data_IF_910366051532
#
_entry.id   IF_910366051532
#
_cell.length_a   1.000
_cell.length_b   1.000
_cell.length_c   1.000
_cell.angle_alpha   90.00
_cell.angle_beta   90.00
_cell.angle_gamma   90.00
#
_symmetry.space_group_name_H-M   'P 1'
#
loop_
_entity.id
_entity.type
_entity.pdbx_description
1 polymer ?
#
# COMPACT_ATOMS: atom_id res chain seq x y z
N UNK A 1 -28.79 -0.86 58.94
CA UNK A 1 -29.87 -0.61 57.01
C UNK A 1 -29.35 -0.24 56.55
N UNK A 2 -28.51 1.19 56.43
CA UNK A 2 -27.63 1.99 56.06
C UNK A 2 -26.62 1.38 54.78
N UNK A 3 -26.29 0.29 55.32
CA UNK A 3 -24.88 -0.45 54.54
C UNK A 3 -25.78 -0.95 53.69
N UNK A 4 -26.63 -1.60 53.76
CA UNK A 4 -27.48 -2.94 52.66
C UNK A 4 -27.92 -1.72 51.59
N UNK A 5 -28.36 -0.83 51.71
CA UNK A 5 -28.69 0.21 50.69
C UNK A 5 -27.24 1.34 50.02
N UNK A 6 -26.30 1.22 50.41
CA UNK A 6 -25.05 1.68 49.73
C UNK A 6 -24.98 0.92 48.76
N UNK A 7 -24.50 -0.31 49.47
CA UNK A 7 -24.14 -1.62 48.49
C UNK A 7 -25.14 -2.33 47.36
N UNK A 8 -26.40 -2.04 47.58
CA UNK A 8 -27.24 -2.16 46.50
C UNK A 8 -27.19 -0.98 45.83
N UNK A 9 -27.00 0.28 45.92
CA UNK A 9 -26.67 1.24 45.08
C UNK A 9 -25.50 1.18 44.06
N UNK A 10 -24.47 0.69 45.07
CA UNK A 10 -23.29 0.47 44.33
C UNK A 10 -23.13 -0.60 42.95
N UNK A 11 -23.95 -1.91 43.44
CA UNK A 11 -24.09 -2.87 42.82
C UNK A 11 -24.99 -2.71 41.09
N UNK A 12 -25.94 -1.77 41.26
CA UNK A 12 -26.69 -1.16 40.35
C UNK A 12 -25.56 0.15 39.58
N UNK A 13 -25.12 0.93 40.16
CA UNK A 13 -23.93 1.74 39.31
C UNK A 13 -23.02 0.67 38.62
N UNK A 14 -22.81 -0.41 39.29
CA UNK A 14 -21.71 -1.40 38.42
C UNK A 14 -22.07 -1.85 37.13
N UNK A 15 -23.42 -2.74 37.60
CA UNK A 15 -24.07 -3.02 36.31
C UNK A 15 -24.86 -2.22 34.94
N UNK A 16 -25.15 -0.96 35.25
CA UNK A 16 -25.16 -0.05 34.72
C UNK A 16 -24.14 0.80 33.78
N UNK A 17 -22.96 0.77 34.39
CA UNK A 17 -21.66 1.42 33.72
C UNK A 17 -21.48 -0.26 32.90
N UNK A 18 -21.35 -0.90 33.30
CA UNK A 18 -21.06 -2.54 32.38
C UNK A 18 -21.84 -2.43 30.67
N UNK A 19 -23.31 -2.14 31.47
CA UNK A 19 -24.11 -2.38 30.45
C UNK A 19 -23.63 -1.05 29.32
N UNK A 20 -23.33 0.01 29.92
CA UNK A 20 -23.90 1.61 28.89
C UNK A 20 -21.83 0.68 28.19
N UNK A 21 -20.97 0.45 28.38
CA UNK A 21 -19.71 -0.16 28.49
C UNK A 21 -19.67 -1.22 27.01
N UNK A 22 -20.72 -1.38 27.31
CA UNK A 22 -21.31 -3.02 26.22
C UNK A 22 -22.13 -2.46 24.92
N UNK A 23 -22.79 -1.43 25.07
CA UNK A 23 -23.39 -0.45 24.23
C UNK A 23 -22.38 0.39 23.50
N UNK A 24 -21.60 1.13 24.06
CA UNK A 24 -20.52 2.10 23.34
C UNK A 24 -19.81 0.69 22.39
N UNK A 25 -19.32 -0.28 22.61
CA UNK A 25 -18.29 -1.06 22.22
C UNK A 25 -19.07 -1.64 20.72
N UNK A 26 -20.15 -2.10 20.97
CA UNK A 26 -21.29 -2.37 20.27
C UNK A 26 -21.52 -1.69 18.89
N UNK A 27 -21.53 -0.02 19.46
CA UNK A 27 -21.53 0.95 18.72
C UNK A 27 -20.69 1.26 17.84
N UNK A 28 -19.06 1.28 18.38
CA UNK A 28 -17.93 1.22 17.89
C UNK A 28 -17.79 0.19 17.08
N UNK A 29 -18.10 -1.25 16.83
CA UNK A 29 -17.95 -2.03 15.89
C UNK A 29 -18.48 -1.77 14.82
N UNK A 30 -20.00 -1.32 15.31
CA UNK A 30 -21.25 -0.91 14.23
C UNK A 30 -20.35 0.49 13.07
N UNK A 31 -19.85 1.33 13.83
CA UNK A 31 -19.11 2.58 13.11
C UNK A 31 -17.82 1.82 12.41
N UNK A 32 -17.21 0.59 12.51
CA UNK A 32 -16.28 0.16 11.71
C UNK A 32 -16.51 -1.02 10.66
N UNK A 33 -17.91 -1.02 11.10
CA UNK A 33 -18.49 -1.84 9.56
C UNK A 33 -17.56 -2.17 8.72
N UNK A 34 -16.77 -2.70 7.80
CA UNK A 34 -16.12 -2.33 6.61
C UNK A 34 -16.99 -3.15 5.38
N UNK A 35 -17.09 -2.03 4.48
CA UNK A 35 -18.27 -1.87 3.17
C UNK A 35 -17.75 -3.22 2.60
N UNK A 36 -16.60 -3.73 2.95
CA UNK A 36 -16.64 -5.54 2.39
C UNK A 36 -16.04 -6.22 3.23
N UNK A 37 -16.37 -7.75 3.44
CA UNK A 37 -15.96 -8.69 4.72
C UNK A 37 -14.40 -8.86 4.20
N UNK A 38 -13.24 -9.16 5.41
CA UNK A 38 -12.02 -9.99 4.88
C UNK A 38 -12.20 -11.06 4.71
N UNK A 39 -11.93 -11.22 3.55
CA UNK A 39 -11.58 -13.08 2.71
C UNK A 39 -10.72 -13.64 3.81
N UNK A 40 -11.06 -14.91 3.50
CA UNK A 40 -10.34 -15.78 4.83
C UNK A 40 -9.99 -17.17 4.18
N UNK A 41 -9.24 -17.70 4.52
CA UNK A 41 -8.62 -19.43 4.17
C UNK A 41 -7.75 -19.86 5.35
N UNK A 42 -7.52 -20.92 4.52
CA UNK A 42 -6.35 -22.08 4.98
C UNK A 42 -4.97 -22.07 5.09
N UNK A 43 -4.75 -22.30 3.25
CA UNK A 43 -3.61 -22.05 2.92
C UNK A 43 -2.59 -20.82 2.37
N UNK A 44 -3.64 -20.20 2.01
CA UNK A 44 -2.41 -18.98 1.10
C UNK A 44 -3.85 -17.46 0.76
N UNK A 45 -3.44 -16.50 0.98
CA UNK A 45 -3.87 -15.34 0.34
C UNK A 45 -3.02 -14.31 -0.71
N UNK A 46 -4.06 -13.95 -1.44
CA UNK A 46 -2.94 -12.75 -2.80
C UNK A 46 -4.15 -11.74 -2.77
N UNK A 47 -3.85 -10.61 -2.50
CA UNK A 47 -4.22 -9.66 -2.82
C UNK A 47 -3.15 -8.52 -4.05
N UNK A 48 -4.46 -7.88 -4.56
CA UNK A 48 -3.22 -6.85 -5.87
C UNK A 48 -4.68 -5.92 -6.59
N UNK A 49 -3.77 -4.84 -7.27
CA UNK A 49 -4.81 -3.97 -8.02
C UNK A 49 -5.56 -4.38 -8.50
N UNK A 50 -6.18 -5.77 -9.15
CA UNK A 50 -7.13 -6.17 -9.80
C UNK A 50 -7.33 -7.67 -9.91
N UNK A 51 -8.69 -7.94 -9.76
CA UNK A 51 -8.92 -9.54 -9.83
C UNK A 51 -7.81 -10.23 -10.19
N UNK A 52 -7.19 -9.74 -11.90
CA UNK A 52 -6.77 -11.20 -13.08
C UNK A 52 -5.45 -10.99 -11.85
N UNK A 53 -4.48 -10.01 -11.07
CA UNK A 53 -3.23 -10.09 -10.93
C UNK A 53 -3.27 -11.18 -9.70
N UNK A 54 -4.51 -10.88 -8.76
CA UNK A 54 -4.55 -11.63 -7.83
C UNK A 54 -4.83 -12.88 -7.94
N UNK A 55 -5.63 -13.41 -9.02
CA UNK A 55 -6.05 -14.67 -9.79
C UNK A 55 -4.79 -15.18 -9.86
N UNK A 56 -4.01 -14.83 -11.24
CA UNK A 56 -2.49 -15.09 -11.31
C UNK A 56 -1.58 -15.68 -10.45
N UNK A 57 -0.98 -14.87 -9.19
CA UNK A 57 -0.84 -15.07 -7.96
C UNK A 57 -1.39 -16.08 -7.46
N UNK A 58 -2.47 -16.39 -7.40
CA UNK A 58 -3.66 -17.78 -6.65
C UNK A 58 -3.34 -18.99 -7.56
N UNK A 59 -3.33 -19.29 -8.87
CA UNK A 59 -3.00 -20.07 -9.62
C UNK A 59 -1.26 -20.55 -8.89
N UNK A 60 -0.25 -19.86 -8.73
CA UNK A 60 0.96 -20.53 -8.52
C UNK A 60 0.88 -21.34 -7.33
N UNK A 61 0.27 -20.41 -6.15
CA UNK A 61 0.22 -20.84 -4.58
C UNK A 61 -0.79 -22.48 -5.13
N UNK A 62 -1.78 -22.73 -6.02
CA UNK A 62 -2.62 -23.55 -6.21
C UNK A 62 -1.89 -24.55 -7.01
N UNK A 63 -0.46 -24.24 -7.19
CA UNK A 63 0.46 -25.27 -7.83
C UNK A 63 1.08 -25.86 -7.34
N UNK A 64 1.20 -25.21 -5.94
CA UNK A 64 2.49 -25.79 -4.69
C UNK A 64 3.38 -24.43 -4.86
N UNK A 65 3.63 -23.54 -5.33
CA UNK A 65 4.85 -21.95 -5.29
C UNK A 65 4.28 -21.30 -4.12
N UNK A 66 5.08 -21.10 -3.26
CA UNK A 66 5.28 -20.79 -2.22
C UNK A 66 4.98 -18.45 -2.32
N UNK A 67 4.91 -17.92 -1.28
CA UNK A 67 4.29 -17.10 -1.30
C UNK A 67 5.17 -15.66 -2.61
N UNK A 68 6.54 -15.88 -2.70
CA UNK A 68 7.24 -14.99 -3.68
C UNK A 68 7.26 -15.56 -4.65
N UNK A 69 6.73 -16.61 -5.27
CA UNK A 69 6.64 -17.77 -6.70
C UNK A 69 4.91 -16.81 -7.26
N UNK A 70 4.29 -16.96 -5.88
CA UNK A 70 2.62 -15.76 -6.43
C UNK A 70 3.12 -14.36 -6.46
N UNK A 71 3.33 -13.56 -5.61
CA UNK A 71 4.19 -12.12 -5.91
C UNK A 71 4.48 -11.74 -7.21
N UNK A 72 5.60 -12.56 -7.31
CA UNK A 72 6.26 -12.38 -8.92
C UNK A 72 5.22 -12.76 -9.91
N UNK A 73 4.28 -13.62 -10.19
CA UNK A 73 2.91 -14.13 -10.92
C UNK A 73 2.21 -13.00 -11.09
N UNK A 74 1.44 -12.13 -9.87
CA UNK A 74 0.80 -11.21 -9.77
C UNK A 74 1.53 -9.76 -10.49
N UNK A 75 2.81 -9.62 -10.19
CA UNK A 75 3.53 -8.49 -10.76
C UNK A 75 3.45 -8.71 -11.99
N UNK A 76 4.04 -9.92 -12.72
CA UNK A 76 3.83 -10.19 -14.16
C UNK A 76 2.64 -9.79 -15.23
N UNK A 77 1.49 -10.22 -14.16
CA UNK A 77 -0.08 -10.04 -14.52
C UNK A 77 -0.21 -8.64 -14.43
N UNK A 78 0.08 -7.71 -13.28
CA UNK A 78 -0.11 -6.16 -13.18
C UNK A 78 0.69 -5.62 -14.30
N UNK A 79 1.53 -6.12 -14.69
CA UNK A 79 2.65 -5.03 -16.15
C UNK A 79 1.44 -5.11 -16.85
N UNK A 80 0.92 -6.44 -17.58
CA UNK A 80 0.25 -6.30 -18.45
C UNK A 80 -1.24 -5.66 -18.67
N UNK A 81 -1.84 -5.19 -17.19
CA UNK A 81 -3.57 -5.69 -16.96
C UNK A 81 -3.32 -4.22 -16.38
N UNK A 82 -2.59 -3.76 -15.80
CA UNK A 82 -2.73 -2.65 -15.00
C UNK A 82 -1.67 -1.37 -15.71
N UNK A 83 -1.69 -1.70 -16.53
CA UNK A 83 -1.08 -0.50 -17.60
C UNK A 83 -0.84 0.38 -17.51
N UNK A 84 -1.62 1.65 -17.15
CA UNK A 84 -2.22 3.07 -16.17
C UNK A 84 -1.27 3.18 -14.96
N UNK A 85 -1.05 2.30 -14.34
CA UNK A 85 0.03 2.75 -12.91
C UNK A 85 1.24 1.34 -12.63
N UNK A 86 1.30 0.92 -13.16
CA UNK A 86 1.95 -0.57 -13.03
C UNK A 86 2.61 -0.91 -14.49
N UNK A 87 4.11 -1.24 -14.39
CA UNK A 87 4.65 -1.75 -15.74
C UNK A 87 6.03 -1.87 -15.48
N UNK A 88 6.81 -2.83 -16.50
CA UNK A 88 8.59 -2.60 -16.18
C UNK A 88 9.15 -1.86 -16.25
N UNK A 89 8.80 -0.96 -16.70
CA UNK A 89 9.74 0.46 -16.63
C UNK A 89 10.18 1.25 -15.34
N UNK A 90 9.03 1.09 -14.53
CA UNK A 90 8.85 1.40 -13.41
C UNK A 90 9.78 0.99 -12.12
N UNK A 91 9.20 1.36 -10.82
CA UNK A 91 9.99 0.54 -9.45
C UNK A 91 8.96 -0.60 -8.72
N UNK A 92 9.69 -1.58 -8.48
CA UNK A 92 9.18 -2.29 -7.42
C UNK A 92 10.10 -2.91 -5.89
N UNK A 93 9.89 -1.81 -4.68
CA UNK A 93 10.35 -1.86 -3.47
C UNK A 93 9.51 -3.52 -3.36
N UNK A 94 9.94 -3.75 -2.54
CA UNK A 94 9.92 -5.50 -2.21
C UNK A 94 10.19 -5.79 -0.91
N UNK A 95 8.87 -6.76 0.14
CA UNK A 95 9.40 -7.09 1.53
C UNK A 95 9.16 -8.30 1.45
N UNK A 96 10.10 -9.13 1.82
CA UNK A 96 9.90 -10.57 2.01
C UNK A 96 9.89 -10.67 3.52
N UNK A 97 9.10 -11.92 4.33
CA UNK A 97 9.35 -12.27 5.19
C UNK A 97 9.45 -13.45 5.08
N UNK A 98 10.14 -14.27 5.23
CA UNK A 98 10.62 -15.82 6.03
C UNK A 98 9.86 -16.83 6.47
N UNK A 99 9.62 -17.81 6.57
CA UNK A 99 9.01 -18.31 7.94
C UNK A 99 9.38 -18.59 8.80
N UNK A 100 11.03 -18.77 9.06
CA UNK A 100 11.81 -18.07 10.11
C UNK A 100 11.81 -16.65 11.06
N UNK A 101 10.92 -15.97 9.99
CA UNK A 101 10.41 -14.53 10.37
C UNK A 101 11.75 -13.42 10.00
N UNK A 102 12.99 -13.74 9.18
CA UNK A 102 13.50 -13.21 8.42
C UNK A 102 12.86 -12.12 7.46
N UNK A 103 13.51 -10.81 7.73
CA UNK A 103 12.60 -9.62 7.05
C UNK A 103 13.80 -9.52 5.47
N UNK A 104 13.33 -9.40 4.27
CA UNK A 104 14.32 -9.06 3.84
C UNK A 104 13.64 -7.96 3.21
N UNK A 105 14.15 -6.79 2.75
CA UNK A 105 14.02 -5.51 1.83
C UNK A 105 14.87 -5.95 0.59
N UNK A 106 13.77 -6.14 -0.76
CA UNK A 106 14.72 -5.35 -1.88
C UNK A 106 14.17 -3.78 -2.50
N UNK A 107 15.47 -3.23 -2.93
CA UNK A 107 15.37 -1.79 -2.91
C UNK A 107 15.16 -2.06 -4.83
N UNK A 108 14.24 -2.52 -5.38
CA UNK A 108 13.72 -2.37 -6.76
C UNK A 108 13.56 -0.97 -6.84
N UNK A 109 14.16 0.09 -6.65
CA UNK A 109 13.91 1.51 -6.95
C UNK A 109 15.28 1.83 -7.90
N UNK A 110 15.38 2.42 -8.94
CA UNK A 110 16.26 2.41 -9.47
C UNK A 110 17.08 3.83 -9.53
N UNK A 111 18.21 4.52 -9.99
CA UNK A 111 18.44 5.46 -9.73
C UNK A 111 18.25 6.42 -11.00
N UNK A 112 19.05 7.72 -10.72
CA UNK A 112 19.02 8.89 -11.77
C UNK A 112 19.88 8.30 -13.03
N UNK A 113 19.50 8.81 -14.26
CA UNK A 113 20.31 8.68 -15.20
C UNK A 113 21.72 9.54 -15.37
N UNK A 114 22.67 8.71 -15.55
CA UNK A 114 23.98 9.39 -15.65
C UNK A 114 23.81 11.32 -16.20
N UNK A 115 23.27 11.21 -16.98
CA UNK A 115 22.88 12.53 -17.79
C UNK A 115 22.54 13.92 -16.92
N UNK A 116 21.76 13.04 -16.33
CA UNK A 116 20.43 13.80 -15.67
C UNK A 116 20.79 14.80 -14.22
N UNK A 117 21.69 15.73 -14.37
CA UNK A 117 22.27 16.49 -13.56
C UNK A 117 21.46 17.96 -13.23
N UNK A 118 21.56 18.30 -12.42
CA UNK A 118 20.64 19.25 -11.15
C UNK A 118 21.07 21.01 -12.40
N UNK A 119 22.44 20.78 -13.00
CA UNK A 119 22.77 21.98 -14.29
C UNK A 119 21.78 21.41 -15.42
N UNK A 120 21.77 20.16 -15.84
CA UNK A 120 20.65 20.22 -16.95
C UNK A 120 19.92 20.79 -16.96
N UNK A 121 18.96 20.51 -16.11
CA UNK A 121 17.46 21.23 -15.78
C UNK A 121 17.09 22.11 -15.56
N UNK A 122 19.00 23.18 -15.11
CA UNK A 122 18.77 24.48 -15.29
C UNK A 122 18.68 25.48 -16.32
N UNK A 123 19.59 24.60 -17.05
CA UNK A 123 19.89 25.22 -18.23
C UNK A 123 19.04 25.18 -19.59
N UNK A 124 18.59 23.91 -19.58
CA UNK A 124 18.11 23.17 -20.46
C UNK A 124 17.04 23.93 -21.20
N UNK A 125 16.91 24.62 -22.63
CA UNK A 125 15.60 25.00 -22.75
C UNK A 125 14.07 23.83 -22.67
N UNK A 126 13.36 24.70 -22.26
CA UNK A 126 11.77 23.57 -22.15
C UNK A 126 11.14 23.60 -23.58
N UNK A 127 10.43 22.34 -23.72
CA UNK A 127 9.80 21.74 -25.09
C UNK A 127 8.19 22.21 -25.04
N UNK A 128 8.32 22.20 -26.26
CA UNK A 128 6.38 21.76 -26.41
C UNK A 128 5.98 20.45 -25.50
N UNK A 129 5.34 20.94 -24.87
CA UNK A 129 3.90 20.01 -24.07
C UNK A 129 4.82 20.21 -22.44
N UNK A 130 6.09 20.40 -22.27
CA UNK A 130 6.50 20.92 -21.14
C UNK A 130 5.89 22.22 -20.07
N UNK A 131 5.42 21.83 -18.74
CA UNK A 131 5.47 23.47 -18.29
C UNK A 131 6.36 24.92 -18.82
N UNK A 132 5.84 25.53 -19.56
CA UNK A 132 7.04 26.35 -19.71
C UNK A 132 6.61 27.46 -19.42
N UNK A 133 5.58 27.77 -18.11
CA UNK A 133 5.66 29.28 -17.44
C UNK A 133 5.65 28.93 -16.24
N UNK A 134 6.72 29.18 -15.79
CA UNK A 134 7.69 29.00 -14.46
C UNK A 134 6.38 29.69 -13.38
N UNK A 135 5.31 29.97 -12.40
CA UNK A 135 4.98 30.55 -11.81
C UNK A 135 5.58 31.31 -10.80
N UNK A 136 5.33 32.75 -10.44
CA UNK A 136 6.21 33.32 -9.90
C UNK A 136 6.11 33.33 -8.32
N UNK A 137 7.30 32.91 -7.98
CA UNK A 137 8.19 32.68 -7.32
C UNK A 137 8.16 30.73 -6.47
N UNK A 138 7.85 29.79 -8.21
CA UNK A 138 8.02 28.38 -8.30
C UNK A 138 7.01 27.58 -7.45
N UNK A 139 6.50 26.59 -7.55
CA UNK A 139 6.13 25.77 -7.14
C UNK A 139 6.50 25.07 -5.82
N UNK A 140 6.71 25.68 -5.09
CA UNK A 140 7.16 25.75 -3.73
C UNK A 140 6.72 24.21 -3.09
N UNK A 141 7.00 23.16 -3.54
CA UNK A 141 6.57 21.67 -2.86
C UNK A 141 5.99 20.67 -4.04
N UNK A 142 5.95 21.07 -4.83
CA UNK A 142 4.76 20.14 -5.97
C UNK A 142 6.12 19.21 -6.97
N UNK A 143 6.33 18.23 -6.82
CA UNK A 143 6.92 17.55 -8.16
C UNK A 143 6.33 17.70 -9.19
N UNK A 144 7.00 18.01 -10.60
CA UNK A 144 6.60 18.66 -11.57
C UNK A 144 5.79 17.61 -12.18
N UNK A 145 4.40 17.29 -12.43
CA UNK A 145 3.18 16.89 -12.99
C UNK A 145 3.61 16.59 -14.82
N UNK A 146 4.41 17.74 -14.96
CA UNK A 146 4.20 17.55 -16.62
C UNK A 146 5.68 18.25 -17.51
N UNK A 147 6.15 17.96 -17.90
CA UNK A 147 7.62 17.58 -18.36
C UNK A 147 8.06 16.67 -18.09
N UNK A 148 9.49 16.82 -18.99
CA UNK A 148 10.56 15.33 -18.32
C UNK A 148 10.30 15.34 -16.85
N UNK A 149 9.47 14.21 -16.39
CA UNK A 149 9.78 13.45 -15.18
C UNK A 149 11.04 13.17 -15.02
N UNK A 150 11.99 13.32 -13.48
CA UNK A 150 13.15 12.05 -13.44
C UNK A 150 12.61 10.74 -13.82
N UNK A 151 12.65 10.46 -15.19
CA UNK A 151 12.77 8.62 -15.17
C UNK A 151 13.94 8.59 -14.20
N UNK A 152 13.54 7.78 -13.77
CA UNK A 152 14.45 6.80 -12.83
C UNK A 152 14.69 5.96 -13.87
N UNK A 153 16.07 4.83 -13.56
CA UNK A 153 16.83 4.18 -14.65
C UNK A 153 15.89 2.92 -14.07
N UNK A 154 15.08 2.29 -14.89
CA UNK A 154 14.26 0.93 -14.17
C UNK A 154 14.69 0.25 -13.40
N UNK A 155 14.51 0.15 -12.22
CA UNK A 155 14.31 -0.88 -11.21
C UNK A 155 13.74 -1.96 -10.87
N UNK A 156 12.83 -2.00 -11.49
CA UNK A 156 11.58 -2.79 -11.47
C UNK A 156 12.37 -4.25 -11.36
N UNK A 157 13.41 -4.39 -12.74
CA UNK A 157 13.70 -5.68 -12.91
C UNK A 157 15.38 -5.89 -12.28
N UNK A 158 16.04 -5.10 -11.71
CA UNK A 158 17.10 -4.79 -11.20
C UNK A 158 16.95 -5.86 -9.24
N UNK A 159 15.71 -6.05 -8.98
CA UNK A 159 15.12 -6.06 -7.61
C UNK A 159 15.82 -7.41 -7.30
N UNK A 160 16.95 -8.06 -8.07
CA UNK A 160 17.45 -9.29 -7.38
C UNK A 160 18.48 -9.34 -6.67
#
# INVERSE_FOLDING_TARGET
MQRSRSFLVLCACLGLTAVLFSQQRDRERERERPIRLSVRGNRGAVAAGSEVSAEAGMRLLHRGGNAVDAGVAAMFAAAAFESSHFGFGGEAPILVRTKEGKVISLAGVGTMPKAASANLFRQRRLMVGEVQTIEPGGLKGIIPVAGLMPALVPGMVEAG
#
